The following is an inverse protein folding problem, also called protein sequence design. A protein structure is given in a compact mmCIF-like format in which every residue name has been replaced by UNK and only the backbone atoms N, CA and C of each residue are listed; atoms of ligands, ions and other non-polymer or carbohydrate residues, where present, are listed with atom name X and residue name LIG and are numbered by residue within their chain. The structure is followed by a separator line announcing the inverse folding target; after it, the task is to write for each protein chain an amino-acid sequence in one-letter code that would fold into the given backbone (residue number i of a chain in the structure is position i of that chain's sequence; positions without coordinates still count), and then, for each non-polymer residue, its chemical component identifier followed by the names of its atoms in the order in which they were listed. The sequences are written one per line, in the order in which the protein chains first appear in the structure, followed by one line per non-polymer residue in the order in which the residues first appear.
data_IF_267478660951
#
_entry.id   IF_267478660951
#
_cell.length_a   1.000
_cell.length_b   1.000
_cell.length_c   1.000
_cell.angle_alpha   90.00
_cell.angle_beta   90.00
_cell.angle_gamma   90.00
#
_symmetry.space_group_name_H-M   'P 1'
#
loop_
_entity.id
_entity.type
_entity.pdbx_description
1 polymer ?
#
# COMPACT_ATOMS: atom_id res chain seq x y z
N UNK A 1 3.29 -37.67 1.41
CA UNK A 1 3.73 -36.72 2.45
C UNK A 1 3.29 -37.16 3.94
N UNK A 2 3.86 -37.47 5.04
CA UNK A 2 3.68 -37.64 6.68
C UNK A 2 2.90 -36.29 6.93
N UNK A 3 1.63 -36.46 7.04
CA UNK A 3 0.77 -35.54 7.19
C UNK A 3 1.01 -35.76 8.86
N UNK A 4 0.96 -36.53 9.49
CA UNK A 4 1.32 -36.45 11.00
C UNK A 4 2.75 -35.60 11.77
N UNK A 5 3.44 -35.51 10.62
CA UNK A 5 4.52 -34.62 11.12
C UNK A 5 4.86 -33.57 10.77
N UNK A 6 4.01 -32.86 9.93
CA UNK A 6 3.65 -31.09 9.46
C UNK A 6 2.75 -30.58 10.48
N UNK A 7 1.59 -31.77 11.15
CA UNK A 7 1.22 -31.05 12.20
C UNK A 7 1.94 -31.10 13.64
N UNK A 8 2.66 -31.61 13.82
CA UNK A 8 3.24 -31.62 15.02
C UNK A 8 4.28 -30.37 15.14
N UNK A 9 4.52 -29.74 13.96
CA UNK A 9 5.67 -29.42 13.59
C UNK A 9 4.99 -27.93 13.57
N UNK A 10 3.85 -28.02 12.96
CA UNK A 10 2.78 -26.36 13.17
C UNK A 10 2.45 -26.11 14.83
N UNK A 11 2.18 -27.15 15.14
CA UNK A 11 1.84 -27.08 16.85
C UNK A 11 2.76 -26.56 17.73
N UNK A 12 4.21 -26.95 17.57
CA UNK A 12 5.63 -26.45 18.32
C UNK A 12 5.82 -25.12 17.94
N UNK A 13 5.30 -25.05 16.77
CA UNK A 13 5.40 -23.46 16.04
C UNK A 13 4.54 -22.85 15.74
N UNK A 14 3.44 -22.96 16.41
CA UNK A 14 1.76 -22.19 16.18
C UNK A 14 1.98 -21.12 16.44
N UNK A 15 2.58 -20.54 17.79
CA UNK A 15 2.48 -18.89 18.30
C UNK A 15 3.33 -18.24 17.08
N UNK A 16 4.47 -18.47 16.16
CA UNK A 16 5.51 -17.87 15.27
C UNK A 16 4.17 -17.31 14.35
N UNK A 17 3.63 -18.56 14.12
CA UNK A 17 2.56 -18.47 12.66
C UNK A 17 1.50 -17.52 13.01
N UNK A 18 0.88 -17.62 14.15
CA UNK A 18 -0.22 -16.42 14.89
C UNK A 18 0.03 -15.31 14.52
N UNK A 19 1.51 -15.00 15.42
CA UNK A 19 2.41 -13.72 15.30
C UNK A 19 2.66 -13.13 13.95
N UNK A 20 3.06 -14.04 13.01
CA UNK A 20 3.24 -13.84 11.77
C UNK A 20 1.77 -13.57 10.75
N UNK A 21 0.70 -13.90 11.01
CA UNK A 21 -0.40 -13.83 10.56
C UNK A 21 -0.63 -12.64 10.70
N UNK A 22 -1.12 -12.18 12.40
CA UNK A 22 -1.33 -10.91 12.59
C UNK A 22 0.00 -9.71 12.30
N UNK A 23 0.40 -10.42 12.12
CA UNK A 23 1.49 -8.98 11.75
C UNK A 23 1.48 -9.03 10.24
N UNK A 24 1.39 -9.37 9.46
CA UNK A 24 1.07 -9.62 7.79
C UNK A 24 -0.63 -9.10 7.69
N UNK A 25 -0.89 -9.37 8.17
CA UNK A 25 -2.13 -8.75 8.24
C UNK A 25 -2.70 -6.76 8.55
N UNK A 26 -1.63 -6.72 9.78
CA UNK A 26 -1.16 -5.10 10.28
C UNK A 26 -0.26 -4.57 9.29
N UNK A 27 0.58 -5.14 8.27
CA UNK A 27 1.31 -4.62 7.48
C UNK A 27 0.71 -4.32 5.96
N UNK A 28 -0.87 -5.59 5.73
CA UNK A 28 -1.84 -4.69 4.66
C UNK A 28 -2.49 -3.87 5.04
N UNK A 29 -2.88 -3.39 6.07
CA UNK A 29 -3.80 -2.30 6.74
C UNK A 29 -3.51 -1.08 6.29
N UNK A 30 -1.23 -1.37 6.51
CA UNK A 30 -0.92 -0.10 6.83
C UNK A 30 -1.05 0.27 5.02
N UNK A 31 -0.60 -0.48 3.83
CA UNK A 31 -0.94 -0.32 2.93
C UNK A 31 -2.11 0.55 2.57
N UNK A 32 -3.20 -0.23 2.92
CA UNK A 32 -4.87 0.19 2.81
C UNK A 32 -4.55 1.77 3.27
N UNK A 33 -4.30 1.97 3.79
CA UNK A 33 -4.44 3.51 4.87
C UNK A 33 -3.54 4.31 4.00
N UNK A 34 -2.44 4.12 3.77
CA UNK A 34 -1.87 5.00 2.64
C UNK A 34 -2.64 5.16 0.99
N UNK A 35 -2.89 4.29 0.82
CA UNK A 35 -3.82 4.27 -0.64
C UNK A 35 -4.92 5.51 -0.03
N UNK A 36 -5.88 5.27 0.68
CA UNK A 36 -6.87 6.23 1.28
C UNK A 36 -6.56 7.47 1.83
N UNK A 37 -5.72 7.70 2.71
CA UNK A 37 -4.78 8.66 2.66
C UNK A 37 -4.62 9.22 1.19
N UNK A 38 -3.80 9.65 0.02
CA UNK A 38 -3.46 9.95 -0.75
C UNK A 38 -4.86 9.93 -2.06
N UNK A 39 -5.76 9.28 -1.88
CA UNK A 39 -7.05 9.50 -2.31
C UNK A 39 -8.00 10.46 -1.69
N UNK A 40 -7.78 10.99 -0.38
CA UNK A 40 -8.16 12.13 0.36
C UNK A 40 -6.85 13.40 -0.12
N UNK A 41 -5.53 13.13 -0.18
CA UNK A 41 -4.99 14.26 -0.81
C UNK A 41 -5.27 14.70 -2.14
N UNK A 42 -5.16 13.99 -3.31
CA UNK A 42 -5.95 13.83 -4.57
C UNK A 42 -7.14 14.49 -4.35
N UNK A 43 -8.68 13.83 -3.68
CA UNK A 43 -9.72 14.53 -3.77
C UNK A 43 -9.62 16.31 -3.43
N UNK A 44 -9.17 16.70 -2.17
CA UNK A 44 -8.79 17.49 -1.90
C UNK A 44 -8.17 18.71 -3.06
N UNK A 45 -7.00 18.37 -4.05
CA UNK A 45 -6.39 18.95 -4.54
C UNK A 45 -6.85 19.07 -5.92
N UNK A 46 -8.24 18.22 -6.32
CA UNK A 46 -8.86 18.49 -7.96
C UNK A 46 -8.42 18.12 -8.88
N UNK A 47 -7.27 17.61 -8.65
CA UNK A 47 -6.38 17.89 -10.53
C UNK A 47 -5.70 16.34 -10.31
N UNK A 48 -5.28 16.22 -11.80
CA UNK A 48 -5.08 14.83 -11.78
C UNK A 48 -3.55 14.73 -11.79
N UNK A 49 -2.58 16.10 -11.84
CA UNK A 49 -1.57 16.26 -11.22
C UNK A 49 -1.40 16.83 -9.89
N UNK A 50 -0.92 15.81 -9.01
CA UNK A 50 -0.66 16.85 -7.89
C UNK A 50 0.95 16.98 -7.29
N UNK A 51 1.21 17.93 -6.57
CA UNK A 51 2.77 17.90 -6.20
C UNK A 51 2.97 16.71 -5.14
N UNK A 52 4.32 16.57 -5.35
CA UNK A 52 4.67 15.12 -4.29
C UNK A 52 4.81 15.53 -2.90
N UNK A 53 5.07 17.32 -2.36
CA UNK A 53 4.90 17.82 -1.41
C UNK A 53 4.25 17.76 -0.48
N UNK A 54 2.99 17.20 -1.15
CA UNK A 54 1.32 17.79 -1.02
C UNK A 54 1.11 15.95 0.21
N UNK A 55 1.78 15.31 -0.73
CA UNK A 55 1.74 13.66 0.43
C UNK A 55 2.24 13.65 1.31
N UNK A 56 3.87 14.23 1.12
CA UNK A 56 4.69 13.91 2.21
C UNK A 56 3.85 14.95 3.40
N UNK A 57 3.88 16.43 3.54
CA UNK A 57 3.24 16.97 4.31
C UNK A 57 1.63 15.83 4.67
N UNK A 58 1.49 15.25 3.99
CA UNK A 58 0.05 14.12 4.71
C UNK A 58 0.63 13.27 5.68
N UNK A 59 1.50 12.48 4.95
CA UNK A 59 2.15 11.81 5.67
C UNK A 59 2.80 12.28 7.41
N UNK A 60 3.34 13.18 7.32
CA UNK A 60 4.22 13.95 8.22
C UNK A 60 3.17 14.16 9.09
N UNK A 61 1.71 14.71 8.56
CA UNK A 61 0.78 14.84 9.62
C UNK A 61 0.07 13.59 10.25
N UNK A 62 0.01 12.36 9.84
CA UNK A 62 -0.73 10.82 9.96
C UNK A 62 0.07 10.07 10.77
N UNK A 63 1.14 10.47 9.91
CA UNK A 63 2.30 8.81 10.67
C UNK A 63 3.86 9.08 11.26
N UNK A 64 4.60 10.00 10.56
CA UNK A 64 5.73 10.16 10.99
C UNK A 64 5.83 12.10 10.64
N UNK A 65 6.66 12.97 12.14
CA UNK A 65 6.73 14.41 11.36
C UNK A 65 8.11 13.91 10.40
N UNK A 66 9.09 13.03 10.58
CA UNK A 66 10.38 13.34 10.12
C UNK A 66 10.39 12.07 8.61
N UNK A 67 8.79 11.89 8.25
CA UNK A 67 9.21 11.85 6.49
C UNK A 67 9.58 12.57 5.95
N UNK A 68 10.18 12.14 5.31
CA UNK A 68 11.55 12.61 4.09
C UNK A 68 10.53 12.45 2.38
N UNK A 69 10.91 13.55 1.89
CA UNK A 69 10.82 13.25 0.23
C UNK A 69 11.07 11.72 -0.53
N UNK A 70 12.36 11.27 0.04
CA UNK A 70 12.61 9.70 -0.60
C UNK A 70 11.66 8.78 -0.02
N UNK A 71 11.01 9.05 1.31
CA UNK A 71 10.28 8.18 2.04
C UNK A 71 8.94 8.22 1.27
N UNK A 72 8.51 9.52 0.78
CA UNK A 72 7.64 9.71 0.67
C UNK A 72 7.18 8.77 -1.05
N UNK A 73 8.62 9.34 -1.87
CA UNK A 73 8.44 8.34 -2.91
C UNK A 73 8.43 6.71 -3.09
N UNK A 74 8.79 6.31 -2.39
CA UNK A 74 9.07 4.97 -1.94
C UNK A 74 7.68 4.18 -1.87
N UNK A 75 7.25 5.00 -0.91
CA UNK A 75 5.95 4.58 -0.58
C UNK A 75 4.24 4.56 -1.59
N UNK A 76 5.00 5.51 -2.17
CA UNK A 76 4.03 5.94 -3.79
C UNK A 76 3.98 4.92 -5.06
N UNK A 77 5.84 4.49 -4.97
CA UNK A 77 6.43 3.69 -5.70
C UNK A 77 5.68 2.22 -5.26
N UNK A 78 5.68 2.13 -4.24
CA UNK A 78 5.34 0.74 -3.85
C UNK A 78 3.73 0.65 -4.20
N UNK A 79 3.17 1.66 -4.07
CA UNK A 79 1.39 1.46 -4.03
C UNK A 79 0.96 1.80 -5.65
N UNK A 80 1.85 1.99 -6.53
CA UNK A 80 1.76 2.04 -7.98
C UNK A 80 2.10 0.67 -8.47
N UNK A 81 3.43 0.08 -7.65
CA UNK A 81 3.50 -1.21 -8.34
C UNK A 81 2.35 -2.34 -8.24
N UNK A 82 2.03 -2.25 -6.43
CA UNK A 82 1.16 -3.02 -6.25
C UNK A 82 -0.31 -2.72 -6.79
N UNK A 83 -0.67 -1.60 -8.17
CA UNK A 83 -2.29 -1.30 -8.62
C UNK A 83 -2.81 -1.02 -7.51
N UNK A 84 -2.75 -0.14 -6.55
CA UNK A 84 -3.20 0.36 -5.28
C UNK A 84 -3.80 2.24 -5.87
N UNK A 85 -2.72 2.09 -6.80
CA UNK A 85 -2.59 3.79 -7.34
C UNK A 85 -2.47 3.36 -8.98
N UNK A 86 -2.90 4.19 -9.68
CA UNK A 86 -2.95 4.36 -11.14
C UNK A 86 -2.61 5.81 -11.42
N UNK A 87 -1.25 5.56 -11.90
CA UNK A 87 -0.39 6.67 -12.49
C UNK A 87 1.28 6.32 -12.54
N UNK A 88 1.94 7.65 -12.30
CA UNK A 88 3.49 7.65 -12.20
C UNK A 88 3.83 8.80 -11.93
N UNK A 89 5.24 8.77 -11.58
CA UNK A 89 5.82 10.05 -10.91
C UNK A 89 7.17 10.03 -11.87
N UNK A 90 6.74 12.10 -12.06
CA UNK A 90 7.73 12.69 -12.46
C UNK A 90 8.37 13.39 -11.62
N UNK A 91 9.99 12.58 -11.59
CA UNK A 91 11.02 12.66 -10.70
C UNK A 91 11.16 14.57 -10.55
N UNK A 92 11.16 14.63 -12.21
CA UNK A 92 12.13 16.09 -12.76
C UNK A 92 11.07 17.34 -12.29
N UNK A 93 9.92 16.88 -11.85
CA UNK A 93 8.88 17.90 -11.75
C UNK A 93 8.62 17.70 -10.09
N UNK A 94 8.78 16.71 -9.49
CA UNK A 94 8.31 16.71 -7.81
C UNK A 94 6.65 16.63 -8.00
N UNK A 95 5.88 15.35 -9.19
CA UNK A 95 4.49 15.63 -8.99
C UNK A 95 4.41 14.00 -9.59
N UNK A 96 3.18 13.60 -8.68
CA UNK A 96 2.05 12.47 -9.17
C UNK A 96 1.37 12.84 -9.96
N UNK A 97 1.48 11.77 -11.33
CA UNK A 97 0.74 11.73 -12.35
C UNK A 97 -0.79 10.38 -12.27
N UNK A 98 -1.47 10.95 -11.97
CA UNK A 98 -2.59 9.94 -11.62
C UNK A 98 -3.30 9.93 -12.95
N UNK A 99 -3.99 8.44 -12.92
CA UNK A 99 -5.07 8.09 -14.17
C UNK A 99 -6.65 9.03 -14.11
N UNK A 100 -6.22 9.41 -15.13
CA UNK A 100 -7.63 10.11 -15.23
C UNK A 100 -9.45 9.30 -14.95
N UNK A 101 -8.89 8.30 -15.47
CA UNK A 101 -9.59 6.71 -15.30
C UNK A 101 -9.53 6.11 -13.91
N UNK A 102 -10.30 6.17 -12.71
CA UNK A 102 -10.04 5.48 -12.14
C UNK A 102 -8.70 5.47 -11.35
N UNK A 103 -7.85 6.08 -10.64
CA UNK A 103 -7.19 6.42 -9.96
C UNK A 103 -6.34 5.95 -8.88
N UNK A 104 -7.73 5.49 -8.33
CA UNK A 104 -7.62 4.76 -7.21
C UNK A 104 -8.68 3.41 -7.08
N UNK A 105 -8.12 2.63 -7.65
CA UNK A 105 -9.34 0.70 -7.97
C UNK A 105 -9.82 0.37 -6.84
N UNK A 106 -11.09 -0.06 -6.74
CA UNK A 106 -11.46 -0.28 -5.65
C UNK A 106 -10.71 -1.74 -5.67
N UNK A 107 -10.52 -2.42 -4.00
CA UNK A 107 -10.42 -3.25 -3.42
C UNK A 107 -10.74 -4.38 -4.20
N UNK A 108 -10.88 -5.18 -4.97
CA UNK A 108 -11.93 -6.69 -5.18
C UNK A 108 -11.23 -7.27 -3.88
N UNK A 109 -12.28 -8.22 -3.33
CA UNK A 109 -11.45 -9.11 -2.53
C UNK A 109 -11.72 -10.45 -3.67
N UNK A 110 -11.41 -10.87 -4.36
CA UNK A 110 -10.40 -11.64 -5.34
C UNK A 110 -9.16 -12.71 -5.16
N UNK A 111 -9.54 -13.26 -4.22
CA UNK A 111 -8.95 -14.53 -4.29
C UNK A 111 -9.52 -15.13 -5.40
N UNK A 112 -8.39 -16.38 -6.65
CA UNK A 112 -8.80 -17.31 -7.26
C UNK A 112 -9.69 -16.32 -8.77
N UNK A 113 -9.04 -16.34 -9.29
CA UNK A 113 -9.68 -17.62 -11.01
C UNK A 113 -8.57 -18.18 -11.58
N UNK A 114 -8.19 -19.59 -10.97
CA UNK A 114 -8.26 -20.38 -11.81
C UNK A 114 -9.30 -20.20 -12.70
N UNK A 115 -8.67 -20.21 -13.79
CA UNK A 115 -9.18 -20.65 -15.16
C UNK A 115 -8.66 -20.35 -16.72
N UNK A 116 -7.67 -20.88 -17.01
CA UNK A 116 -7.71 -20.98 -18.68
C UNK A 116 -6.80 -22.64 -18.52
#
# INVERSE_FOLDING_TARGET
GRVGELSNVMQKHQTFFIKFGIYLILERLKILTYRNLFKKVHKIEGSSVVPIINFEIALQLTEDPKIDMEETHCILANLINDGKIKGYISFQHQKLVLSKIDPFPVLSLSNQNCDS
#
